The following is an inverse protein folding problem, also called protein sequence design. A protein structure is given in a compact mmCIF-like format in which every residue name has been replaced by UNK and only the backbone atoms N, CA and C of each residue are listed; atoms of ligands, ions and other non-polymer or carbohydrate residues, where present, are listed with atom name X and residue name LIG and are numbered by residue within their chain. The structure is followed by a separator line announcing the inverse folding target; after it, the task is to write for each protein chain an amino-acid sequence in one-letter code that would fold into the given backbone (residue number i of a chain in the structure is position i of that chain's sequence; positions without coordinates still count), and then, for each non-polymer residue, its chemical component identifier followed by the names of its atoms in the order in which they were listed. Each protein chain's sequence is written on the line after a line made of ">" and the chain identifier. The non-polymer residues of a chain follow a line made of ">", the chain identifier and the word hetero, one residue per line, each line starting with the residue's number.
data_IF_811504143784
#
_entry.id   IF_811504143784
#
_cell.length_a   1.000
_cell.length_b   1.000
_cell.length_c   1.000
_cell.angle_alpha   90.00
_cell.angle_beta   90.00
_cell.angle_gamma   90.00
#
_symmetry.space_group_name_H-M   'P 1'
#
loop_
_entity.id
_entity.type
_entity.pdbx_description
1 polymer ?
#
# COMPACT_ATOMS: atom_id res chain seq x y z
N UNK A 1 -38.32 -12.24 -22.73
CA UNK A 1 -38.04 -10.64 -22.59
C UNK A 1 -36.91 -10.31 -22.80
N UNK A 2 -35.42 -10.00 -23.45
CA UNK A 2 -34.86 -9.81 -23.49
C UNK A 2 -33.98 -8.32 -22.54
N UNK A 3 -33.82 -8.44 -21.46
CA UNK A 3 -33.29 -6.14 -21.11
C UNK A 3 -32.03 -6.72 -21.62
N UNK A 4 -31.68 -5.49 -22.05
CA UNK A 4 -30.61 -5.29 -23.02
C UNK A 4 -29.60 -5.10 -21.56
N UNK A 5 -28.75 -5.61 -21.51
CA UNK A 5 -27.61 -5.40 -20.00
C UNK A 5 -26.96 -4.14 -20.33
N UNK A 6 -26.78 -3.87 -21.64
CA UNK A 6 -26.04 -2.50 -21.73
C UNK A 6 -26.39 -1.29 -21.68
N UNK A 7 -27.82 -0.83 -21.25
CA UNK A 7 -28.43 0.23 -20.41
C UNK A 7 -28.36 0.59 -19.53
N UNK A 8 -28.00 -0.03 -18.62
CA UNK A 8 -27.53 0.17 -17.51
C UNK A 8 -25.73 0.65 -17.19
N UNK A 9 -25.39 0.39 -17.94
CA UNK A 9 -23.89 0.72 -18.20
C UNK A 9 -24.29 2.86 -18.78
N UNK A 10 -24.49 2.50 -19.42
CA UNK A 10 -24.90 4.22 -20.19
C UNK A 10 -25.44 5.15 -19.25
N UNK A 11 -26.11 4.75 -18.52
CA UNK A 11 -26.54 5.85 -17.52
C UNK A 11 -25.91 5.63 -15.53
N UNK A 12 -24.71 4.64 -16.05
CA UNK A 12 -23.42 5.06 -14.93
C UNK A 12 -23.00 5.57 -15.43
N UNK A 13 -22.29 5.74 -16.41
CA UNK A 13 -21.32 6.56 -17.32
C UNK A 13 -22.14 7.99 -17.48
N UNK A 14 -23.04 8.23 -17.67
CA UNK A 14 -24.25 9.50 -17.67
C UNK A 14 -23.76 10.15 -16.57
N UNK A 15 -24.03 10.09 -15.50
CA UNK A 15 -23.58 10.10 -13.83
C UNK A 15 -22.68 10.47 -13.75
N UNK A 16 -21.41 9.81 -13.92
CA UNK A 16 -19.83 10.63 -13.73
C UNK A 16 -19.81 11.84 -14.41
N UNK A 17 -20.05 12.64 -15.56
CA UNK A 17 -19.82 13.66 -15.66
C UNK A 17 -20.56 14.68 -15.24
N UNK A 18 -21.34 14.91 -14.16
CA UNK A 18 -21.59 16.07 -13.31
C UNK A 18 -20.22 16.45 -12.29
N UNK A 19 -20.31 18.12 -12.91
CA UNK A 19 -18.79 18.79 -11.88
C UNK A 19 -19.47 18.39 -10.77
N UNK A 20 -18.60 17.75 -9.98
CA UNK A 20 -18.17 17.48 -8.50
C UNK A 20 -18.18 18.61 -7.54
N UNK A 21 -19.39 19.04 -6.87
CA UNK A 21 -19.79 20.01 -6.37
C UNK A 21 -19.16 19.66 -5.03
N UNK A 22 -17.98 20.16 -4.70
CA UNK A 22 -17.23 20.09 -3.69
C UNK A 22 -17.29 20.65 -2.46
N UNK A 23 -18.87 21.91 -2.66
CA UNK A 23 -19.33 22.15 -1.38
C UNK A 23 -20.32 20.84 -0.32
N UNK A 24 -20.48 19.56 -0.85
CA UNK A 24 -21.43 18.90 -0.22
C UNK A 24 -20.35 17.50 0.16
N UNK A 25 -20.15 17.18 1.02
CA UNK A 25 -19.38 15.57 1.05
C UNK A 25 -20.53 14.76 0.19
N UNK A 26 -19.79 13.88 -0.57
CA UNK A 26 -20.34 13.04 -1.07
C UNK A 26 -21.35 11.90 -0.63
N UNK A 27 -22.98 12.36 -0.40
CA UNK A 27 -23.76 11.27 -0.08
C UNK A 27 -23.86 10.26 0.19
N UNK A 28 -23.02 9.90 -0.61
CA UNK A 28 -23.19 8.09 -1.09
C UNK A 28 -22.49 7.12 -0.32
N UNK A 29 -23.25 6.45 0.88
CA UNK A 29 -22.39 4.96 1.14
C UNK A 29 -21.54 4.46 1.01
N UNK A 30 -21.52 4.17 -0.55
CA UNK A 30 -21.20 3.55 -1.43
C UNK A 30 -19.53 3.99 -2.07
N UNK A 31 -19.66 5.19 -1.85
CA UNK A 31 -18.17 5.81 -1.89
C UNK A 31 -17.45 5.82 -1.06
N UNK A 32 -17.81 5.53 0.61
CA UNK A 32 -17.18 5.12 1.61
C UNK A 32 -16.64 3.45 2.16
N UNK A 33 -17.60 3.08 1.17
CA UNK A 33 -17.21 1.85 0.83
C UNK A 33 -15.99 0.83 -0.28
N UNK A 34 -15.85 1.72 -1.03
CA UNK A 34 -15.30 1.89 -1.72
C UNK A 34 -13.74 2.17 -1.18
N UNK A 35 -13.66 3.51 -0.86
CA UNK A 35 -12.57 3.78 -0.13
C UNK A 35 -11.92 2.80 1.06
N UNK A 36 -12.65 2.45 1.72
CA UNK A 36 -12.39 1.48 2.63
C UNK A 36 -12.12 0.23 1.84
N UNK A 37 -12.34 -0.37 1.18
CA UNK A 37 -12.00 -1.38 0.84
C UNK A 37 -10.55 -1.24 0.21
N UNK A 38 -10.48 -0.33 -0.59
CA UNK A 38 -9.01 0.08 -1.12
C UNK A 38 -8.20 0.21 -0.10
N UNK A 39 -8.13 1.09 1.03
CA UNK A 39 -7.81 1.38 1.96
C UNK A 39 -6.88 0.19 2.92
N UNK A 40 -8.51 -1.22 2.81
CA UNK A 40 -7.98 -2.31 3.61
C UNK A 40 -6.91 -3.06 2.53
N UNK A 41 -7.08 -3.06 1.55
CA UNK A 41 -5.94 -3.62 0.25
C UNK A 41 -4.43 -3.13 0.63
N UNK A 42 -4.88 -1.61 0.94
CA UNK A 42 -3.46 -1.24 0.62
C UNK A 42 -2.67 -1.16 2.06
N UNK A 43 -3.47 -1.14 3.31
CA UNK A 43 -2.95 -2.40 4.58
C UNK A 43 -2.29 -3.18 4.61
N UNK A 44 -3.35 -4.38 4.23
CA UNK A 44 -2.83 -5.64 3.88
C UNK A 44 -1.47 -6.13 3.05
N UNK A 45 -1.21 -5.40 1.60
CA UNK A 45 -0.11 -4.84 1.21
C UNK A 45 0.94 -4.35 1.64
N UNK A 46 1.24 -3.36 2.56
CA UNK A 46 1.96 -3.07 3.71
C UNK A 46 2.16 -3.93 4.73
N UNK A 47 1.13 -4.65 5.17
CA UNK A 47 1.45 -5.72 6.28
C UNK A 47 2.04 -6.55 5.80
N UNK A 48 1.96 -7.34 4.28
CA UNK A 48 2.59 -8.19 4.07
C UNK A 48 4.25 -7.98 3.57
N UNK A 49 4.37 -7.17 2.93
CA UNK A 49 5.56 -5.98 2.72
C UNK A 49 6.61 -6.11 3.56
N UNK A 50 6.43 -5.44 5.22
CA UNK A 50 6.23 -5.25 6.43
C UNK A 50 7.19 -7.13 7.05
N UNK A 51 6.08 -7.95 7.26
CA UNK A 51 6.54 -8.99 7.40
C UNK A 51 7.61 -9.89 6.83
N UNK A 52 7.58 -9.70 5.33
CA UNK A 52 8.62 -10.00 4.57
C UNK A 52 9.84 -9.14 4.91
N UNK A 53 10.39 -8.06 5.03
CA UNK A 53 11.52 -7.38 5.60
C UNK A 53 11.70 -7.89 7.02
N UNK A 54 11.11 -8.17 8.14
CA UNK A 54 11.57 -8.83 9.54
C UNK A 54 11.94 -10.28 9.17
N UNK A 55 11.55 -11.23 8.40
CA UNK A 55 11.92 -12.43 8.32
C UNK A 55 12.89 -12.23 7.61
N UNK A 56 13.47 -11.08 6.16
CA UNK A 56 14.73 -11.35 5.60
C UNK A 56 15.67 -10.22 6.46
N UNK A 57 15.56 -9.54 7.67
CA UNK A 57 16.27 -9.02 8.38
C UNK A 57 16.94 -9.99 9.60
N UNK A 58 15.85 -10.89 9.88
CA UNK A 58 16.04 -11.76 11.07
C UNK A 58 16.96 -12.89 10.45
N UNK A 59 16.64 -13.51 9.34
CA UNK A 59 18.08 -14.18 8.03
C UNK A 59 19.02 -14.19 7.89
N UNK A 60 19.12 -12.13 7.50
CA UNK A 60 20.70 -11.58 7.51
C UNK A 60 21.26 -11.52 8.97
N UNK A 61 20.51 -11.20 9.90
CA UNK A 61 20.74 -11.01 11.22
C UNK A 61 21.67 -12.30 11.78
N UNK A 62 21.02 -13.57 11.77
CA UNK A 62 21.15 -14.73 11.58
C UNK A 62 22.39 -15.16 11.22
N UNK A 63 22.61 -15.14 10.13
CA UNK A 63 23.75 -15.22 9.23
C UNK A 63 24.93 -14.84 9.71
N UNK A 64 25.20 -13.54 10.06
CA UNK A 64 26.46 -12.39 10.06
C UNK A 64 26.51 -12.92 11.48
N UNK A 65 26.24 -13.66 12.47
CA UNK A 65 26.85 -14.40 13.29
C UNK A 65 27.85 -15.72 12.84
N UNK A 66 27.03 -16.04 11.97
CA UNK A 66 28.35 -17.25 11.17
C UNK A 66 29.07 -17.13 10.41
N UNK A 67 29.18 -15.85 10.05
CA UNK A 67 30.44 -15.06 8.82
C UNK A 67 31.51 -14.42 9.44
N UNK A 68 32.86 -14.30 8.78
CA UNK A 68 33.52 -13.58 8.72
C UNK A 68 32.97 -12.10 9.18
N UNK A 69 34.40 -11.06 10.02
CA UNK A 69 33.90 -9.56 10.41
C UNK A 69 33.20 -8.76 9.32
N UNK A 70 34.33 -8.90 7.86
CA UNK A 70 33.78 -8.30 6.77
C UNK A 70 32.24 -8.58 5.94
N UNK A 71 32.12 -10.18 5.82
CA UNK A 71 31.16 -10.29 5.35
C UNK A 71 29.47 -9.93 6.54
N UNK A 72 29.75 -10.19 7.84
CA UNK A 72 28.67 -9.77 8.97
C UNK A 72 28.57 -8.30 8.99
N UNK A 73 29.59 -7.65 8.88
CA UNK A 73 29.26 -5.93 8.73
C UNK A 73 28.30 -5.78 7.06
N UNK A 74 28.30 -6.41 5.93
CA UNK A 74 27.33 -6.16 5.12
C UNK A 74 26.11 -6.29 5.15
N UNK A 75 25.79 -8.04 5.62
CA UNK A 75 24.63 -8.60 5.89
C UNK A 75 23.98 -7.37 7.53
N UNK A 76 24.71 -6.89 8.45
CA UNK A 76 23.78 -5.70 9.04
C UNK A 76 24.12 -4.57 8.34
N UNK A 77 24.34 -3.89 7.57
CA UNK A 77 24.25 -3.39 6.94
C UNK A 77 22.70 -2.94 5.97
N UNK A 78 22.93 -4.45 5.33
CA UNK A 78 21.51 -4.78 4.18
C UNK A 78 20.32 -4.76 5.21
N UNK A 79 20.39 -5.82 6.51
CA UNK A 79 19.04 -5.32 7.50
C UNK A 79 18.77 -4.03 8.02
N UNK A 80 20.38 -3.23 8.18
CA UNK A 80 19.76 -1.88 8.63
C UNK A 80 18.72 -1.10 7.44
N UNK A 81 19.13 -1.06 5.96
CA UNK A 81 18.81 -0.84 5.32
C UNK A 81 16.86 -1.29 5.28
N UNK A 82 16.92 -2.45 5.08
CA UNK A 82 15.68 -3.09 5.27
C UNK A 82 14.97 -2.93 6.64
N UNK A 83 15.54 -2.13 7.69
CA UNK A 83 14.40 -1.75 8.75
C UNK A 83 14.19 -0.30 8.22
N UNK A 84 15.13 0.31 7.36
CA UNK A 84 14.43 1.81 7.15
C UNK A 84 12.92 1.69 6.33
N UNK A 85 13.41 0.80 5.36
CA UNK A 85 12.38 0.37 4.58
C UNK A 85 10.95 0.27 5.72
N UNK A 86 10.88 -0.83 6.54
CA UNK A 86 9.93 -1.20 7.33
C UNK A 86 9.46 0.24 7.84
N UNK A 87 10.49 1.09 8.80
CA UNK A 87 9.78 2.05 9.49
C UNK A 87 8.89 3.49 8.61
N UNK A 88 9.43 3.32 7.32
CA UNK A 88 8.83 4.43 6.30
C UNK A 88 7.56 3.35 6.09
N UNK A 89 7.38 1.90 5.59
CA UNK A 89 6.05 1.50 5.23
C UNK A 89 4.91 1.44 6.84
N UNK A 90 5.51 1.55 8.10
CA UNK A 90 5.22 1.92 9.18
C UNK A 90 4.27 2.87 9.49
N UNK A 91 4.94 4.22 9.44
CA UNK A 91 4.76 5.60 8.87
C UNK A 91 3.24 5.61 8.12
N UNK A 92 3.52 4.95 6.75
CA UNK A 92 2.53 4.78 5.58
C UNK A 92 1.21 4.57 6.19
N UNK A 93 1.70 3.19 6.96
CA UNK A 93 0.45 2.34 7.90
C UNK A 93 -0.61 3.07 9.09
N UNK A 94 0.26 4.23 9.29
CA UNK A 94 -0.39 4.67 10.49
C UNK A 94 -1.34 6.13 9.81
N UNK A 95 -0.47 6.24 8.57
CA UNK A 95 -1.34 7.80 8.29
C UNK A 95 -2.68 6.98 7.57
N UNK A 96 -2.58 5.93 7.30
CA UNK A 96 -3.50 5.12 6.20
C UNK A 96 -4.60 4.86 6.79
N UNK A 97 -4.17 4.33 8.38
CA UNK A 97 -5.06 4.09 9.91
C UNK A 97 -5.51 4.94 10.47
N UNK A 98 -4.52 6.46 10.62
CA UNK A 98 -5.99 7.80 10.63
C UNK A 98 -6.58 8.87 9.96
N UNK A 99 -6.11 8.31 8.30
CA UNK A 99 -6.69 9.15 7.47
C UNK A 99 -8.44 8.92 7.66
N UNK A 100 -9.45 9.37 8.25
CA UNK A 100 -10.37 8.98 7.92
C UNK A 100 -11.59 9.42 7.04
N UNK A 101 -11.16 11.05 6.71
CA UNK A 101 -11.46 11.81 5.72
C UNK A 101 -11.06 11.65 4.07
N UNK A 102 -11.99 11.58 3.12
CA UNK A 102 -11.81 11.41 2.13
C UNK A 102 -10.90 12.44 1.40
N UNK A 103 -9.72 11.39 0.51
CA UNK A 103 -8.94 12.09 -0.45
C UNK A 103 -7.80 12.26 -0.97
N UNK A 104 -6.93 12.26 0.49
CA UNK A 104 -5.50 12.57 0.69
C UNK A 104 -4.74 10.83 0.55
N UNK A 105 -5.18 10.48 0.46
CA UNK A 105 -4.09 9.21 0.17
C UNK A 105 -4.51 8.48 -1.25
N UNK A 106 -5.50 9.30 -2.28
CA UNK A 106 -5.67 8.71 -3.65
C UNK A 106 -4.12 9.55 -4.44
N UNK A 107 -3.70 10.81 -3.61
CA UNK A 107 -2.82 11.48 -4.35
C UNK A 107 -1.24 10.58 -3.61
N UNK A 108 -1.67 9.75 -2.76
CA UNK A 108 -0.36 9.22 -1.83
C UNK A 108 0.05 7.64 -2.42
N UNK A 109 -1.01 7.16 -3.28
CA UNK A 109 -1.24 6.19 -3.69
C UNK A 109 -0.02 5.49 -4.99
N UNK A 110 0.09 6.49 -5.00
CA UNK A 110 1.01 6.35 -6.67
C UNK A 110 2.82 6.31 -5.70
N UNK A 111 3.04 7.21 -4.72
CA UNK A 111 3.85 6.79 -3.70
C UNK A 111 3.79 5.71 -3.33
N UNK A 112 3.50 5.15 -2.74
CA UNK A 112 3.24 3.80 -2.04
C UNK A 112 3.70 2.85 -3.06
N UNK A 113 2.79 2.73 -4.53
CA UNK A 113 3.47 1.63 -5.42
C UNK A 113 4.82 1.85 -5.43
N UNK A 114 5.39 2.84 -5.78
CA UNK A 114 6.85 3.39 -5.78
C UNK A 114 7.45 2.51 -5.16
N UNK A 115 7.41 2.65 -3.13
CA UNK A 115 7.69 2.33 -2.27
C UNK A 115 7.66 0.80 -1.98
N UNK A 116 6.48 0.40 -2.85
CA UNK A 116 6.33 -1.06 -2.51
C UNK A 116 7.15 -1.83 -3.61
N UNK A 117 7.19 -1.14 -5.02
CA UNK A 117 8.07 -1.66 -5.89
C UNK A 117 9.48 -1.51 -5.43
N UNK A 118 10.32 -0.49 -4.46
CA UNK A 118 11.65 -0.86 -4.35
C UNK A 118 11.47 -2.08 -2.90
N UNK A 119 10.54 -1.97 -2.06
CA UNK A 119 10.91 -3.09 -1.23
C UNK A 119 11.10 -4.09 -1.85
N UNK A 120 10.24 -4.68 -3.11
CA UNK A 120 9.99 -6.11 -3.74
C UNK A 120 11.41 -5.73 -4.22
N UNK A 121 12.15 -5.29 -5.34
CA UNK A 121 13.39 -5.37 -5.23
C UNK A 121 14.48 -5.75 -4.80
N UNK A 122 14.30 -4.81 -3.34
CA UNK A 122 15.37 -5.66 -2.46
C UNK A 122 15.40 -6.51 -1.56
N UNK A 123 13.62 -7.27 -1.81
CA UNK A 123 13.23 -8.35 -0.76
C UNK A 123 13.82 -9.67 -2.46
N UNK A 124 13.54 -9.46 -3.43
CA UNK A 124 13.49 -10.19 -4.92
C UNK A 124 11.91 -11.00 -4.67
N UNK A 125 11.20 -10.12 -4.18
CA UNK A 125 9.83 -10.73 -4.65
C UNK A 125 8.68 -9.67 -4.62
N UNK A 126 7.38 -9.90 -5.66
CA UNK A 126 6.34 -8.85 -5.70
C UNK A 126 5.16 -8.50 -4.45
N UNK A 127 4.50 -7.68 -4.21
CA UNK A 127 3.66 -7.18 -3.27
C UNK A 127 2.50 -5.97 -3.62
#
# INVERSE_FOLDING_TARGET
>A
MRIRLGTFIAVAIALACAPIDNRQPPGSEDVFAVRDSIRNVLLLRLGEAKQAINRRSEMLERKAYSVGSREAKALRAEAAQLEKYYQQLNARSQVLEQDSILGQWFSQQGALEVELLEVSQALGQPF
#
